data_IF_314652931171
#
_entry.id   IF_314652931171
#
_cell.length_a   1.000
_cell.length_b   1.000
_cell.length_c   1.000
_cell.angle_alpha   90.00
_cell.angle_beta   90.00
_cell.angle_gamma   90.00
#
_symmetry.space_group_name_H-M   'P 1'
#
loop_
_entity.id
_entity.type
_entity.pdbx_description
1 polymer ?
#
# COMPACT_ATOMS: atom_id res chain seq x y z
N UNK A 1 5.48 -21.57 -14.79
CA UNK A 1 6.73 -20.49 -14.99
C UNK A 1 6.51 -20.33 -13.73
N UNK A 2 7.06 -19.27 -13.27
CA UNK A 2 7.00 -18.59 -12.07
C UNK A 2 6.58 -17.00 -12.38
N UNK A 3 5.33 -17.08 -11.99
CA UNK A 3 4.45 -15.35 -12.44
C UNK A 3 5.33 -14.46 -11.76
N UNK A 4 5.02 -13.26 -12.16
CA UNK A 4 5.84 -11.75 -11.97
C UNK A 4 5.04 -11.08 -10.86
N UNK A 5 5.37 -10.08 -10.40
CA UNK A 5 4.57 -8.91 -9.46
C UNK A 5 3.57 -8.91 -10.30
N UNK A 6 3.60 -8.22 -11.49
CA UNK A 6 2.69 -7.34 -12.35
C UNK A 6 1.56 -8.81 -12.82
N UNK A 7 2.31 -9.95 -13.59
CA UNK A 7 1.36 -10.55 -13.72
C UNK A 7 -0.05 -11.44 -12.62
N UNK A 8 0.85 -11.23 -11.50
CA UNK A 8 -0.05 -11.53 -10.49
C UNK A 8 -1.17 -10.38 -10.33
N UNK A 9 -0.85 -9.28 -10.02
CA UNK A 9 -1.76 -7.66 -10.26
C UNK A 9 -2.65 -8.09 -11.69
N UNK A 10 -2.43 -8.30 -12.77
CA UNK A 10 -3.20 -8.61 -14.07
C UNK A 10 -4.27 -9.35 -13.74
N UNK A 11 -3.86 -10.86 -13.10
CA UNK A 11 -4.71 -11.63 -12.99
C UNK A 11 -5.50 -11.36 -12.01
N UNK A 12 -5.37 -11.00 -10.50
CA UNK A 12 -6.02 -10.17 -9.39
C UNK A 12 -7.14 -8.83 -10.46
N UNK A 13 -6.46 -8.13 -11.09
CA UNK A 13 -7.29 -7.01 -11.49
C UNK A 13 -8.77 -7.86 -12.41
N UNK A 14 -8.20 -8.91 -13.25
CA UNK A 14 -8.61 -9.49 -14.04
C UNK A 14 -10.33 -10.24 -13.03
N UNK A 15 -9.74 -11.38 -12.36
CA UNK A 15 -10.94 -11.50 -11.20
C UNK A 15 -12.16 -10.64 -10.90
N UNK A 16 -11.08 -9.36 -10.49
CA UNK A 16 -11.96 -8.60 -9.58
C UNK A 16 -13.22 -7.89 -10.20
N UNK A 17 -12.73 -7.82 -12.02
CA UNK A 17 -13.02 -7.24 -12.94
C UNK A 17 -14.53 -7.51 -13.57
N UNK A 18 -14.58 -9.14 -13.26
CA UNK A 18 -15.48 -9.99 -14.17
C UNK A 18 -16.33 -10.51 -12.78
N UNK A 19 -15.51 -10.51 -10.94
CA UNK A 19 -16.31 -10.51 -10.51
C UNK A 19 -17.85 -9.51 -9.93
N UNK A 20 -17.29 -8.16 -10.32
CA UNK A 20 -18.24 -7.01 -10.68
C UNK A 20 -19.57 -7.22 -12.04
N UNK A 21 -19.08 -7.75 -12.48
CA UNK A 21 -19.84 -7.87 -13.55
C UNK A 21 -20.78 -8.83 -13.56
N UNK A 22 -21.16 -9.27 -12.37
CA UNK A 22 -21.52 -10.78 -12.16
C UNK A 22 -21.35 -11.89 -12.87
N UNK A 23 -20.56 -12.04 -14.16
CA UNK A 23 -20.24 -12.81 -14.95
C UNK A 23 -19.20 -13.80 -13.99
N UNK A 24 -19.43 -15.01 -13.53
CA UNK A 24 -17.98 -15.64 -12.97
C UNK A 24 -16.74 -15.25 -15.03
N UNK A 25 -15.61 -14.63 -14.96
CA UNK A 25 -14.41 -15.57 -15.72
C UNK A 25 -14.52 -16.74 -14.71
N UNK A 26 -14.92 -17.89 -14.59
CA UNK A 26 -14.84 -19.32 -15.77
C UNK A 26 -14.01 -18.73 -16.73
N UNK A 27 -12.72 -18.88 -16.22
CA UNK A 27 -11.50 -18.53 -17.50
C UNK A 27 -11.74 -19.39 -18.34
N UNK A 28 -13.17 -18.92 -19.15
CA UNK A 28 -13.79 -19.52 -20.74
C UNK A 28 -12.87 -20.41 -21.56
N UNK A 29 -13.34 -21.78 -20.83
CA UNK A 29 -12.61 -22.82 -21.63
C UNK A 29 -11.44 -22.88 -22.76
N UNK A 30 -11.86 -21.86 -23.46
CA UNK A 30 -10.55 -21.22 -24.67
C UNK A 30 -9.53 -20.85 -24.43
N UNK A 31 -10.03 -19.90 -23.08
CA UNK A 31 -8.78 -19.02 -22.24
C UNK A 31 -8.33 -19.61 -21.44
N UNK A 32 -7.91 -21.55 -21.50
CA UNK A 32 -6.93 -21.26 -20.43
C UNK A 32 -5.44 -20.48 -20.26
N UNK A 33 -5.41 -19.74 -19.51
CA UNK A 33 -4.13 -19.47 -18.72
C UNK A 33 -3.45 -20.80 -18.95
N UNK A 34 -2.61 -20.84 -19.93
CA UNK A 34 -1.52 -21.46 -20.21
C UNK A 34 -0.32 -22.39 -19.52
N UNK A 35 -0.81 -22.39 -18.37
CA UNK A 35 0.40 -22.65 -17.51
C UNK A 35 -0.75 -23.65 -16.20
N UNK A 36 -0.55 -24.92 -16.32
CA UNK A 36 -1.02 -25.69 -15.07
C UNK A 36 -0.98 -25.79 -14.11
N UNK A 37 0.35 -24.77 -14.03
CA UNK A 37 0.73 -24.52 -12.14
C UNK A 37 -0.56 -23.96 -11.60
N UNK A 38 -0.96 -23.05 -11.71
CA UNK A 38 -2.02 -22.22 -11.74
C UNK A 38 -3.18 -22.83 -11.67
N UNK A 39 -4.08 -23.57 -12.26
CA UNK A 39 -4.96 -24.70 -12.42
C UNK A 39 -4.78 -26.09 -11.20
N UNK A 40 -3.36 -25.77 -10.47
CA UNK A 40 -3.43 -26.53 -9.74
C UNK A 40 -2.93 -26.47 -8.43
N UNK A 41 -2.53 -24.78 -8.11
CA UNK A 41 -2.96 -23.94 -7.29
C UNK A 41 -4.14 -23.67 -6.60
N UNK A 42 -5.24 -23.10 -7.98
CA UNK A 42 -6.45 -22.89 -7.86
C UNK A 42 -7.56 -24.22 -8.03
N UNK A 43 -7.44 -25.23 -6.31
CA UNK A 43 -8.25 -25.91 -5.96
C UNK A 43 -10.12 -25.22 -5.68
N UNK A 44 -10.97 -25.10 -7.24
CA UNK A 44 -11.68 -23.94 -7.49
C UNK A 44 -12.88 -24.63 -7.35
N UNK A 45 -13.24 -25.80 -7.42
CA UNK A 45 -14.68 -26.79 -7.24
C UNK A 45 -15.90 -26.68 -6.08
N UNK A 46 -15.21 -25.45 -5.13
CA UNK A 46 -16.31 -25.30 -3.82
C UNK A 46 -16.36 -24.10 -3.52
N UNK A 47 -16.54 -22.83 -4.33
CA UNK A 47 -16.94 -22.01 -3.41
C UNK A 47 -17.70 -20.55 -4.01
N UNK A 48 -19.01 -19.95 -2.85
CA UNK A 48 -19.67 -19.08 -3.47
C UNK A 48 -19.43 -17.58 -3.39
N UNK A 49 -19.67 -17.01 -4.56
CA UNK A 49 -19.13 -15.57 -5.31
C UNK A 49 -18.52 -15.08 -4.44
N UNK A 50 -18.80 -14.71 -3.09
CA UNK A 50 -17.92 -13.40 -2.07
C UNK A 50 -16.93 -14.05 -1.24
N UNK A 51 -16.82 -15.49 -1.41
CA UNK A 51 -15.94 -16.62 -0.48
C UNK A 51 -15.12 -16.57 -1.52
N UNK A 52 -15.16 -16.79 -3.12
CA UNK A 52 -14.15 -17.28 -3.67
C UNK A 52 -13.15 -15.94 -4.25
N UNK A 53 -13.91 -15.07 -4.21
CA UNK A 53 -12.87 -14.05 -4.59
C UNK A 53 -11.25 -13.71 -3.00
N UNK A 54 -12.31 -14.06 -1.58
CA UNK A 54 -11.28 -14.02 -0.76
C UNK A 54 -10.39 -15.41 -1.26
N UNK A 55 -10.96 -16.66 -1.45
CA UNK A 55 -10.20 -17.99 -1.70
C UNK A 55 -9.17 -17.76 -2.08
N UNK A 56 -9.58 -16.84 -3.06
CA UNK A 56 -8.28 -16.64 -4.77
C UNK A 56 -7.49 -16.07 -4.14
N UNK A 57 -7.39 -14.55 -3.40
CA UNK A 57 -6.50 -13.40 -3.00
C UNK A 57 -5.80 -14.55 -2.05
N UNK A 58 -6.63 -15.78 -1.22
CA UNK A 58 -5.36 -16.20 -0.08
C UNK A 58 -4.42 -17.11 -1.02
N UNK A 59 -4.98 -17.53 -2.02
CA UNK A 59 -3.85 -18.47 -2.64
C UNK A 59 -2.78 -17.71 -3.81
N UNK A 60 -3.37 -16.77 -4.13
CA UNK A 60 -2.31 -15.94 -4.77
C UNK A 60 -0.85 -15.34 -3.50
N UNK A 61 -1.63 -14.93 -2.16
CA UNK A 61 -0.65 -15.19 -0.90
C UNK A 61 -0.05 -16.21 -1.02
N UNK A 62 -0.53 -17.63 -0.84
CA UNK A 62 0.26 -18.48 -0.68
C UNK A 62 1.31 -18.59 -2.23
N UNK A 63 0.78 -18.77 -3.03
CA UNK A 63 1.83 -18.53 -4.19
C UNK A 63 2.96 -17.59 -3.81
N UNK A 64 2.82 -16.84 -3.34
CA UNK A 64 3.76 -15.51 -3.68
C UNK A 64 5.06 -15.76 -2.54
N UNK A 65 4.24 -16.40 -1.07
CA UNK A 65 5.28 -16.65 -0.22
C UNK A 65 5.80 -18.07 -0.47
N UNK A 66 5.51 -18.88 -1.54
CA UNK A 66 6.02 -20.44 -1.59
C UNK A 66 7.06 -19.83 -3.08
N UNK A 67 7.17 -18.74 -4.04
CA UNK A 67 7.82 -18.84 -5.02
C UNK A 67 8.93 -17.55 -4.77
N UNK A 68 8.81 -16.75 -3.27
CA UNK A 68 9.33 -15.63 -3.22
C UNK A 68 9.10 -14.15 -3.94
N UNK A 69 7.86 -14.49 -4.73
CA UNK A 69 7.45 -13.61 -5.52
C UNK A 69 7.23 -11.95 -4.67
N UNK A 70 7.74 -11.11 -4.95
CA UNK A 70 7.18 -10.05 -4.13
C UNK A 70 6.75 -9.12 -4.43
N UNK A 71 5.88 -8.49 -2.97
CA UNK A 71 4.63 -7.45 -3.27
C UNK A 71 4.86 -6.03 -3.66
N UNK A 72 6.21 -5.78 -3.32
CA UNK A 72 6.76 -4.80 -3.88
C UNK A 72 6.33 -4.25 -5.35
N UNK A 73 5.99 -2.80 -5.98
CA UNK A 73 6.21 -2.49 -7.09
C UNK A 73 6.51 -1.03 -6.87
N UNK A 74 7.12 -0.77 -8.05
CA UNK A 74 7.42 1.14 -8.80
C UNK A 74 7.05 1.41 -8.92
N UNK A 75 6.40 2.95 -7.76
CA UNK A 75 5.49 3.37 -8.22
C UNK A 75 5.69 5.41 -8.38
N UNK A 76 5.74 6.23 -9.24
CA UNK A 76 5.96 7.57 -9.83
C UNK A 76 5.19 8.21 -8.98
N UNK A 77 5.80 8.91 -7.42
CA UNK A 77 4.63 10.46 -7.21
C UNK A 77 5.50 11.52 -7.72
N UNK A 78 4.66 12.52 -8.56
CA UNK A 78 4.76 13.20 -8.82
C UNK A 78 4.53 14.43 -8.09
N UNK A 79 5.09 15.69 -8.03
CA UNK A 79 4.64 16.93 -7.46
C UNK A 79 5.44 18.20 -7.35
N UNK A 80 4.49 19.32 -8.48
CA UNK A 80 4.73 20.53 -8.97
C UNK A 80 6.14 19.26 -9.67
N UNK A 81 7.31 19.97 -9.39
CA UNK A 81 8.39 20.22 -10.94
C UNK A 81 9.12 19.13 -10.38
N UNK A 82 8.77 18.06 -9.11
CA UNK A 82 9.65 17.23 -8.49
C UNK A 82 8.96 15.95 -8.82
N UNK A 83 9.98 14.64 -9.55
CA UNK A 83 9.50 13.39 -8.83
C UNK A 83 10.14 12.45 -8.45
N UNK A 84 9.58 10.94 -7.57
CA UNK A 84 10.23 10.35 -7.33
C UNK A 84 9.69 8.82 -7.54
N UNK A 85 10.54 7.78 -8.10
CA UNK A 85 10.25 6.41 -8.19
C UNK A 85 10.25 6.18 -6.87
N UNK A 86 9.79 5.04 -5.76
CA UNK A 86 10.15 4.42 -4.73
C UNK A 86 9.48 2.87 -4.66
N UNK A 87 9.60 2.36 -3.44
CA UNK A 87 9.10 1.16 -3.71
C UNK A 87 7.50 1.13 -2.64
N UNK A 88 6.40 0.55 -3.05
CA UNK A 88 5.45 0.27 -2.04
C UNK A 88 5.13 -0.97 -2.30
N UNK A 89 4.38 -1.45 -1.12
CA UNK A 89 3.40 -2.38 -1.35
C UNK A 89 1.83 -2.35 -1.68
N UNK A 90 1.61 -3.16 -3.09
CA UNK A 90 0.57 -3.65 -3.70
C UNK A 90 -0.25 -3.77 -3.06
N UNK A 91 -1.68 -2.62 -2.59
CA UNK A 91 -2.66 -2.91 -2.11
C UNK A 91 -3.31 -4.71 -1.92
N UNK A 92 -3.10 -5.31 -3.23
CA UNK A 92 -3.99 -6.92 -3.34
C UNK A 92 -2.95 -7.66 -3.04
N UNK A 93 -1.60 -7.35 -2.90
CA UNK A 93 -0.23 -7.95 -2.75
C UNK A 93 0.05 -8.44 -1.45
N UNK A 94 0.82 -9.13 -0.99
CA UNK A 94 1.34 -9.36 0.42
C UNK A 94 3.24 -8.91 0.08
N UNK A 95 3.62 -8.55 1.33
CA UNK A 95 5.13 -8.48 1.26
C UNK A 95 5.42 -9.95 1.44
N UNK A 96 6.44 -10.47 0.94
CA UNK A 96 7.65 -11.68 1.83
C UNK A 96 8.56 -11.28 1.80
N UNK A 97 9.69 -12.34 2.41
CA UNK A 97 10.82 -12.19 2.98
C UNK A 97 11.90 -11.14 2.21
N UNK A 98 12.24 -9.87 3.15
CA UNK A 98 13.19 -9.21 2.11
C UNK A 98 12.36 -7.96 1.61
N UNK A 99 11.47 -7.72 1.55
CA UNK A 99 10.48 -6.92 0.88
C UNK A 99 10.47 -5.63 1.59
N UNK A 100 10.85 -5.77 3.55
CA UNK A 100 11.19 -4.70 4.42
C UNK A 100 12.13 -4.18 4.02
N UNK A 101 13.26 -4.57 3.93
CA UNK A 101 15.03 -4.28 3.68
C UNK A 101 14.78 -3.49 2.78
N UNK A 102 13.90 -3.40 1.80
CA UNK A 102 13.73 -2.72 0.11
C UNK A 102 12.89 -1.50 0.33
N UNK A 103 12.16 -1.66 1.49
CA UNK A 103 11.36 -0.22 2.02
C UNK A 103 12.17 0.57 3.25
N UNK A 104 13.01 -0.15 3.88
CA UNK A 104 13.85 0.01 4.89
C UNK A 104 14.92 0.74 3.86
N UNK A 105 15.98 0.52 2.60
CA UNK A 105 16.26 1.22 2.03
C UNK A 105 16.10 2.85 0.88
N UNK A 106 14.72 2.45 0.82
CA UNK A 106 14.40 3.36 0.33
C UNK A 106 13.84 4.64 0.57
N UNK A 107 13.79 4.76 2.40
CA UNK A 107 13.53 5.61 3.64
C UNK A 107 14.39 6.83 3.19
N UNK A 108 15.64 7.06 2.93
CA UNK A 108 16.45 7.99 2.89
C UNK A 108 16.22 9.17 1.84
N UNK A 109 15.69 8.34 0.51
CA UNK A 109 14.95 9.29 -0.90
C UNK A 109 13.81 9.34 -0.40
N UNK A 110 13.02 9.20 -0.40
CA UNK A 110 11.38 9.39 0.52
C UNK A 110 11.96 10.95 1.48
N UNK A 111 12.35 10.40 2.38
CA UNK A 111 12.64 11.39 3.36
C UNK A 111 13.22 12.86 2.37
N UNK A 112 14.59 13.06 1.89
CA UNK A 112 14.91 14.05 0.97
C UNK A 112 14.30 14.72 -0.06
N UNK A 113 13.23 13.86 -0.47
CA UNK A 113 12.26 14.31 -1.54
C UNK A 113 10.93 14.88 -0.77
N UNK A 114 10.43 14.58 0.38
CA UNK A 114 9.32 14.95 1.42
C UNK A 114 10.00 16.31 1.60
N UNK A 115 11.20 16.38 1.76
CA UNK A 115 11.81 17.78 2.56
C UNK A 115 12.22 18.63 0.95
N UNK A 116 12.29 18.62 0.24
CA UNK A 116 12.37 19.64 -0.55
C UNK A 116 11.02 19.86 -0.82
N UNK A 117 10.05 19.07 -1.65
CA UNK A 117 8.95 19.05 -1.41
C UNK A 117 7.64 20.22 -0.76
N UNK A 118 8.04 20.22 0.50
CA UNK A 118 7.18 20.35 1.70
C UNK A 118 7.88 21.64 2.19
N UNK A 119 8.68 22.09 1.89
CA UNK A 119 9.75 23.21 2.50
C UNK A 119 9.20 24.32 3.25
N UNK A 120 7.91 24.97 2.58
CA UNK A 120 7.07 26.08 2.74
C UNK A 120 5.75 25.60 3.04
N UNK A 121 5.63 24.18 3.62
CA UNK A 121 4.52 23.88 3.96
C UNK A 121 3.85 23.77 5.43
N UNK A 122 2.80 23.48 6.44
CA UNK A 122 2.48 23.31 7.59
C UNK A 122 2.63 21.55 7.23
N UNK A 123 2.29 20.97 8.46
CA UNK A 123 2.20 19.77 8.56
C UNK A 123 1.08 19.33 9.53
N UNK A 124 0.36 18.10 9.09
CA UNK A 124 -1.03 17.92 10.29
C UNK A 124 -0.84 16.84 10.25
N UNK A 125 -0.58 15.87 11.90
CA UNK A 125 -0.73 14.40 12.05
C UNK A 125 -2.02 14.27 12.13
N UNK A 126 -2.77 13.06 11.50
CA UNK A 126 -4.32 12.17 11.54
C UNK A 126 -4.04 11.33 12.21
N UNK A 127 -4.37 12.06 13.29
CA UNK A 127 -5.56 11.15 14.57
C UNK A 127 -6.60 10.57 14.46
N UNK A 128 -7.07 8.74 14.69
CA UNK A 128 -7.99 8.77 15.45
C UNK A 128 -9.36 9.44 16.34
N UNK A 129 -8.46 10.27 17.38
CA UNK A 129 -9.03 10.92 18.00
C UNK A 129 -9.37 12.05 18.01
N UNK A 130 -10.30 12.82 18.39
CA UNK A 130 -10.72 14.12 17.87
C UNK A 130 -10.12 15.25 18.40
N UNK A 131 -9.22 16.22 17.54
CA UNK A 131 -8.87 17.23 18.19
C UNK A 131 -9.97 17.95 19.23
N UNK A 132 -9.16 19.05 20.26
CA UNK A 132 -10.13 20.36 21.09
C UNK A 132 -11.21 20.95 19.95
N UNK A 133 -11.20 20.99 18.63
CA UNK A 133 -11.90 21.78 17.66
C UNK A 133 -12.76 20.77 16.79
N UNK A 134 -12.56 19.19 17.04
CA UNK A 134 -13.11 18.59 16.46
C UNK A 134 -12.86 18.07 15.04
N UNK A 135 -11.77 18.32 14.75
CA UNK A 135 -11.00 18.11 13.53
C UNK A 135 -9.82 16.50 14.43
N UNK A 136 -10.10 15.55 13.11
CA UNK A 136 -9.31 14.50 13.06
C UNK A 136 -7.62 15.32 13.06
N UNK A 137 -7.14 16.21 12.62
CA UNK A 137 -5.71 16.65 11.84
C UNK A 137 -5.39 17.44 13.17
N UNK A 138 -3.97 17.17 13.68
CA UNK A 138 -3.15 17.52 14.27
C UNK A 138 -2.29 19.30 13.84
N UNK A 139 -1.70 20.28 13.97
CA UNK A 139 -1.03 20.86 13.77
C UNK A 139 0.50 20.19 14.07
N UNK A 140 1.31 20.21 13.78
CA UNK A 140 2.61 19.53 14.74
C UNK A 140 3.96 20.20 13.82
N UNK A 141 4.74 20.79 14.75
CA UNK A 141 6.08 20.89 14.32
C UNK A 141 7.15 20.41 13.74
N UNK A 142 7.79 20.62 12.88
CA UNK A 142 9.36 20.10 11.91
C UNK A 142 9.78 19.56 12.92
N UNK A 143 9.87 19.94 13.86
CA UNK A 143 10.98 19.12 15.08
C UNK A 143 10.41 17.80 15.20
N UNK A 144 8.74 18.18 15.65
CA UNK A 144 8.36 16.90 16.22
C UNK A 144 8.25 15.79 14.86
N UNK A 145 8.10 16.35 13.61
CA UNK A 145 7.92 15.99 12.69
C UNK A 145 9.35 14.61 12.55
N UNK A 146 10.29 15.50 12.67
CA UNK A 146 11.74 14.57 12.84
C UNK A 146 11.78 13.88 13.73
N UNK A 147 11.14 13.99 14.79
CA UNK A 147 11.23 12.81 16.03
C UNK A 147 10.76 11.75 15.54
N UNK A 148 9.14 11.99 14.94
CA UNK A 148 8.48 10.70 14.54
C UNK A 148 9.11 9.57 13.08
N UNK A 149 9.76 10.57 12.61
CA UNK A 149 10.37 10.25 11.26
C UNK A 149 11.44 9.37 11.65
N UNK A 150 12.27 9.62 13.43
CA UNK A 150 13.60 8.78 14.21
C UNK A 150 13.46 7.90 13.85
N UNK A 151 11.96 7.90 14.48
CA UNK A 151 11.35 6.16 15.66
C UNK A 151 10.68 5.35 14.28
N UNK A 152 10.40 5.83 12.96
CA UNK A 152 10.09 4.75 12.21
C UNK A 152 11.27 3.97 11.09
N UNK A 153 10.14 2.91 11.00
CA UNK A 153 11.35 2.01 9.82
C UNK A 153 11.39 2.32 8.34
N UNK A 154 10.35 2.48 7.85
CA UNK A 154 10.17 2.75 6.65
C UNK A 154 9.17 4.26 6.39
N UNK A 155 8.98 4.67 5.13
CA UNK A 155 8.67 5.38 4.77
C UNK A 155 7.76 4.99 3.51
N UNK A 156 6.34 5.95 3.69
CA UNK A 156 5.38 5.94 2.11
C UNK A 156 5.07 7.15 2.06
N UNK A 157 5.25 7.96 0.69
CA UNK A 157 4.66 8.91 0.34
C UNK A 157 3.25 8.96 -1.30
N UNK A 158 2.63 9.60 -0.56
CA UNK A 158 1.48 10.27 -1.67
C UNK A 158 1.37 11.81 -1.68
N UNK A 159 0.96 11.88 -3.34
CA UNK A 159 0.92 13.49 -3.43
C UNK A 159 -0.83 13.52 -4.49
N UNK A 160 -0.88 14.70 -3.88
CA UNK A 160 -2.41 15.28 -4.03
C UNK A 160 -2.24 16.51 -5.38
N UNK A 161 -3.02 17.19 -5.58
CA UNK A 161 -2.68 18.48 -6.38
C UNK A 161 -2.34 19.76 -5.77
N UNK A 162 -2.75 19.68 -4.57
CA UNK A 162 -1.92 20.72 -3.31
C UNK A 162 -1.78 20.29 -1.81
N UNK A 163 -1.49 18.62 -1.69
CA UNK A 163 -1.18 17.84 -0.63
C UNK A 163 0.02 16.97 -0.87
N UNK A 164 0.12 16.61 -0.07
CA UNK A 164 1.43 16.00 -0.19
C UNK A 164 1.37 15.05 1.30
N UNK A 165 1.19 13.45 1.49
CA UNK A 165 1.13 12.61 2.31
C UNK A 165 2.11 11.81 2.71
N UNK A 166 2.82 11.82 3.58
CA UNK A 166 3.60 11.03 4.40
C UNK A 166 3.54 10.14 5.25
N UNK A 167 3.50 8.75 5.25
CA UNK A 167 3.33 7.64 5.99
C UNK A 167 4.56 7.09 6.76
N UNK A 168 4.46 7.46 7.93
CA UNK A 168 5.95 6.89 8.73
C UNK A 168 5.75 5.83 9.64
N UNK A 169 5.75 4.74 9.36
CA UNK A 169 5.29 3.08 9.22
C UNK A 169 6.91 2.59 9.91
N UNK A 170 6.09 1.50 11.06
CA UNK A 170 7.46 0.77 11.89
C UNK A 170 6.70 -0.63 11.73
N UNK A 171 6.81 -1.55 12.44
CA UNK A 171 6.91 -3.09 12.41
C UNK A 171 6.68 -3.75 11.30
N UNK A 172 5.62 -4.92 11.29
CA UNK A 172 5.51 -5.48 9.96
C UNK A 172 4.76 -4.90 8.70
N UNK A 173 5.39 -5.19 7.83
CA UNK A 173 4.77 -4.56 6.56
C UNK A 173 3.12 -5.23 5.91
N UNK A 174 3.53 -6.31 6.64
CA UNK A 174 1.99 -7.30 6.35
C UNK A 174 0.87 -6.60 7.08
N UNK A 175 0.89 -5.79 8.63
CA UNK A 175 -0.51 -5.92 9.43
C UNK A 175 -0.14 -4.08 9.60
N UNK A 176 0.66 -3.43 9.33
CA UNK A 176 0.71 -2.16 9.67
C UNK A 176 -0.09 -1.44 9.50
N UNK A 177 -1.43 -1.27 8.53
CA UNK A 177 -2.13 -0.92 7.95
C UNK A 177 -3.79 -0.65 9.09
N UNK A 178 -3.08 -1.81 9.90
CA UNK A 178 -4.28 -2.08 10.79
C UNK A 178 -3.86 -1.76 12.14
N UNK A 179 -5.31 -1.43 12.50
CA UNK A 179 -5.47 -0.72 14.12
C UNK A 179 -4.95 -1.94 15.32
N UNK A 180 -4.91 -2.95 15.04
CA UNK A 180 -5.23 -4.17 15.98
C UNK A 180 -3.06 -4.31 16.50
N UNK A 181 -2.80 -4.29 15.26
CA UNK A 181 -1.23 -4.38 15.17
C UNK A 181 -0.69 -2.96 16.27
N UNK A 182 -1.66 -1.90 16.04
CA UNK A 182 -0.83 -1.11 17.22
C UNK A 182 -0.66 -1.94 18.43
N UNK A 183 0.58 -1.04 18.88
CA UNK A 183 1.28 -0.91 19.16
C UNK A 183 2.86 -1.05 18.50
N UNK A 184 3.15 -2.52 18.26
CA UNK A 184 3.73 -3.32 17.36
C UNK A 184 4.14 -3.15 16.25
N UNK A 185 3.06 -2.68 15.07
CA UNK A 185 3.09 -2.41 13.83
C UNK A 185 2.01 -1.43 13.31
N UNK A 186 2.34 -0.54 12.94
CA UNK A 186 1.41 0.99 12.63
C UNK A 186 2.19 2.12 11.86
N UNK A 187 1.25 2.44 11.03
CA UNK A 187 1.66 3.83 9.86
C UNK A 187 0.96 4.69 10.85
N UNK A 188 1.78 5.77 10.96
CA UNK A 188 0.68 7.26 11.13
C UNK A 188 0.87 8.20 9.84
N UNK A 189 -0.10 9.01 9.23
CA UNK A 189 -0.48 9.52 8.26
C UNK A 189 0.14 11.21 8.67
N UNK A 190 0.68 11.87 8.42
CA UNK A 190 1.58 12.79 8.04
C UNK A 190 0.90 13.88 6.53
N UNK A 191 0.06 15.03 6.66
CA UNK A 191 -0.10 15.64 6.01
C UNK A 191 0.35 17.06 5.58
N UNK A 192 1.28 17.45 4.56
CA UNK A 192 1.74 18.50 4.37
C UNK A 192 1.00 18.84 3.30
N UNK A 193 0.71 20.63 3.62
CA UNK A 193 -0.07 21.17 2.51
C UNK A 193 0.35 23.06 3.22
N UNK A 194 -0.57 24.35 2.35
CA UNK A 194 0.39 25.34 2.50
C UNK A 194 -0.89 25.66 3.50
N UNK A 195 -1.91 25.70 3.52
CA UNK A 195 -3.21 25.80 4.30
C UNK A 195 -3.45 24.47 5.48
N UNK A 196 -5.38 25.07 5.75
CA UNK A 196 -5.69 23.38 6.41
C UNK A 196 -5.81 22.85 5.26
N UNK A 197 -5.41 21.19 5.54
CA UNK A 197 -5.46 19.89 5.02
C UNK A 197 -7.29 19.94 5.01
N UNK A 198 -7.78 19.77 3.66
CA UNK A 198 -8.69 18.93 2.76
C UNK A 198 -9.37 18.06 3.83
N UNK A 199 -10.89 18.32 3.95
CA UNK A 199 -11.20 17.18 5.01
C UNK A 199 -11.40 16.08 4.07
N UNK A 200 -10.44 15.37 4.60
CA UNK A 200 -10.34 13.62 3.59
C UNK A 200 -11.57 12.88 4.17
N UNK A 201 -12.48 12.56 3.76
CA UNK A 201 -13.48 11.71 4.18
C UNK A 201 -12.48 10.59 4.27
N UNK A 202 -12.53 10.19 5.87
CA UNK A 202 -11.94 8.83 6.36
C UNK A 202 -12.91 7.79 5.62
#
# INVERSE_FOLDING_TARGET
MIYTTDELIKILDCELKENWKGKRVVLSSAQRINDPVMAKALNMDRVNKVFAYRDFRSQIHQYQQQHGVSGIIWRTCSFNDHSITYPEIHNQLIPVSGDKEILISARPKIWDFWNRVTAKMNFWLVSSRLNEQGNHHQLISREYLHKLVKQTEWLEIDAARTEVYLGVCWGSPKDYQYQWAKPKSGCDRIIATVSEPSAIKI
#
